data_IF_149613846990
#
_entry.id   IF_149613846990
#
_cell.length_a   1.000
_cell.length_b   1.000
_cell.length_c   1.000
_cell.angle_alpha   90.00
_cell.angle_beta   90.00
_cell.angle_gamma   90.00
#
_symmetry.space_group_name_H-M   'P 1'
#
loop_
_entity.id
_entity.type
_entity.pdbx_description
1 polymer ?
#
# COMPACT_ATOMS: atom_id res chain seq x y z
N UNK A 1 5.11 33.97 -24.33
CA UNK A 1 5.24 32.31 -24.59
C UNK A 1 6.32 31.47 -24.00
N UNK A 2 7.76 32.32 -23.88
CA UNK A 2 9.00 31.91 -23.15
C UNK A 2 9.08 31.53 -21.30
N UNK A 3 8.38 32.79 -21.06
CA UNK A 3 8.00 32.26 -19.39
C UNK A 3 7.33 31.11 -19.02
N UNK A 4 6.43 30.87 -20.12
CA UNK A 4 5.90 29.37 -19.17
C UNK A 4 6.83 28.31 -19.40
N UNK A 5 7.15 27.89 -20.42
CA UNK A 5 8.58 26.66 -20.70
C UNK A 5 9.29 26.51 -19.78
N UNK A 6 9.95 28.03 -18.74
CA UNK A 6 11.09 28.00 -17.77
C UNK A 6 10.69 27.33 -16.68
N UNK A 7 9.38 27.51 -16.72
CA UNK A 7 8.22 27.33 -15.25
C UNK A 7 7.87 26.05 -15.28
N UNK A 8 7.76 25.42 -16.26
CA UNK A 8 7.39 24.21 -16.62
C UNK A 8 8.40 22.94 -16.19
N UNK A 9 9.71 23.43 -16.89
CA UNK A 9 11.08 22.67 -17.04
C UNK A 9 11.78 22.88 -15.39
N UNK A 10 11.39 23.89 -14.73
CA UNK A 10 11.83 24.09 -13.35
C UNK A 10 11.38 23.05 -12.12
N UNK A 11 9.40 23.28 -12.89
CA UNK A 11 8.43 21.98 -11.99
C UNK A 11 8.63 20.75 -12.47
N UNK A 12 9.35 19.89 -13.58
CA UNK A 12 9.76 18.62 -14.16
C UNK A 12 10.84 18.07 -13.21
N UNK A 13 12.02 19.20 -12.70
CA UNK A 13 12.96 18.89 -12.17
C UNK A 13 13.20 18.93 -10.33
N UNK A 14 11.76 19.69 -10.61
CA UNK A 14 11.77 19.41 -8.79
C UNK A 14 11.03 17.83 -8.35
N UNK A 15 10.02 17.66 -9.73
CA UNK A 15 9.30 16.75 -9.31
C UNK A 15 10.14 14.96 -9.73
N UNK A 16 10.97 15.28 -10.16
CA UNK A 16 12.07 13.87 -10.22
C UNK A 16 12.61 14.36 -9.54
N UNK A 17 12.92 15.12 -9.15
CA UNK A 17 14.16 15.02 -7.36
C UNK A 17 13.37 14.95 -6.35
N UNK A 18 11.88 14.83 -6.38
CA UNK A 18 10.85 14.12 -5.02
C UNK A 18 10.75 12.77 -5.09
N UNK A 19 10.68 12.59 -5.79
CA UNK A 19 10.46 10.99 -6.24
C UNK A 19 10.75 10.37 -6.95
N UNK A 20 11.63 9.36 -6.23
CA UNK A 20 13.23 8.40 -6.66
C UNK A 20 12.13 6.93 -7.61
N UNK A 21 12.55 6.45 -8.84
CA UNK A 21 12.18 5.04 -9.02
C UNK A 21 12.06 3.83 -8.48
N UNK A 22 11.20 3.59 -8.52
CA UNK A 22 10.97 2.00 -6.66
C UNK A 22 10.41 0.84 -8.28
N UNK A 23 10.46 1.02 -9.87
CA UNK A 23 10.41 0.79 -10.73
C UNK A 23 11.39 -0.67 -10.64
N UNK A 24 12.78 -0.29 -10.37
CA UNK A 24 13.72 -1.03 -10.21
C UNK A 24 14.62 -1.76 -9.35
N UNK A 25 14.19 -2.39 -8.85
CA UNK A 25 14.79 -3.31 -7.58
C UNK A 25 15.45 -4.20 -8.27
N UNK A 26 16.79 -3.67 -7.92
CA UNK A 26 17.80 -4.38 -7.93
C UNK A 26 18.61 -5.37 -6.65
N UNK A 27 18.25 -4.55 -5.75
CA UNK A 27 18.93 -5.47 -4.77
C UNK A 27 17.81 -5.31 -3.11
N UNK A 28 18.29 -6.59 -2.24
CA UNK A 28 17.39 -6.68 -1.56
C UNK A 28 16.92 -5.12 -0.63
N UNK A 29 17.95 -4.35 -0.45
CA UNK A 29 17.92 -2.91 0.65
C UNK A 29 16.67 -2.20 -0.36
N UNK A 30 16.24 -2.60 -1.41
CA UNK A 30 15.34 -1.52 -2.84
C UNK A 30 14.05 -1.87 -2.07
N UNK A 31 13.86 -2.82 -1.27
CA UNK A 31 12.57 -3.41 -0.46
C UNK A 31 12.24 -2.95 0.71
N UNK A 32 12.98 -2.20 1.25
CA UNK A 32 12.58 -1.35 2.51
C UNK A 32 11.86 -0.40 2.46
N UNK A 33 12.03 1.05 1.25
CA UNK A 33 11.20 1.99 0.92
C UNK A 33 9.57 1.05 1.14
N UNK A 34 9.33 -0.01 0.21
CA UNK A 34 8.50 -0.65 -0.24
C UNK A 34 7.56 -1.03 1.11
N UNK A 35 8.60 -1.70 2.05
CA UNK A 35 8.07 -2.13 3.65
C UNK A 35 7.42 -0.97 3.94
N UNK A 36 8.40 -0.02 4.45
CA UNK A 36 8.39 0.98 5.18
C UNK A 36 6.75 1.64 4.55
N UNK A 37 6.60 2.19 3.33
CA UNK A 37 5.53 2.77 2.86
C UNK A 37 4.55 2.40 3.18
N UNK A 38 4.40 0.73 3.28
CA UNK A 38 3.38 -0.08 3.25
C UNK A 38 2.83 -0.49 4.42
N UNK A 39 3.91 -0.07 5.61
CA UNK A 39 3.34 0.10 7.23
C UNK A 39 3.16 1.85 7.21
N UNK A 40 3.51 2.68 7.02
CA UNK A 40 2.80 3.64 7.31
C UNK A 40 1.59 3.92 6.28
N UNK A 41 1.40 3.48 5.28
CA UNK A 41 -0.19 3.45 4.53
C UNK A 41 -1.00 2.48 5.64
N UNK A 42 -0.72 1.61 6.29
CA UNK A 42 -1.30 0.76 6.87
C UNK A 42 -1.81 1.05 8.39
N UNK A 43 -0.87 2.27 9.27
CA UNK A 43 -0.70 2.67 10.21
C UNK A 43 -1.45 3.67 10.52
N UNK A 44 -1.70 4.30 8.67
CA UNK A 44 -2.45 6.13 8.58
C UNK A 44 -4.00 5.24 8.71
N UNK A 45 -4.45 3.82 8.08
CA UNK A 45 -5.68 3.27 8.27
C UNK A 45 -6.20 3.11 9.75
N UNK A 46 -5.40 2.15 10.28
CA UNK A 46 -5.65 2.05 11.69
C UNK A 46 -5.83 3.47 12.24
N UNK A 47 -4.86 4.50 12.34
CA UNK A 47 -4.93 5.57 12.91
C UNK A 47 -6.74 6.17 12.39
N UNK A 48 -6.74 6.11 11.25
CA UNK A 48 -8.02 6.95 10.51
C UNK A 48 -9.36 5.95 11.87
N UNK A 49 -9.05 4.53 11.77
CA UNK A 49 -9.98 3.76 12.48
C UNK A 49 -10.69 4.53 14.47
N UNK A 50 -9.18 3.96 14.59
CA UNK A 50 -8.98 4.95 16.03
C UNK A 50 -9.76 6.20 16.50
N UNK A 51 -9.28 6.95 15.15
CA UNK A 51 -10.03 8.45 15.53
C UNK A 51 -11.69 8.62 15.03
N UNK A 52 -11.94 7.46 14.68
CA UNK A 52 -13.62 7.07 14.20
C UNK A 52 -13.85 7.89 12.79
N UNK A 53 -12.77 7.96 11.82
CA UNK A 53 -12.80 8.84 10.94
C UNK A 53 -13.82 7.40 9.90
N UNK A 54 -13.27 5.87 10.26
CA UNK A 54 -13.42 5.35 9.67
C UNK A 54 -14.83 4.57 10.32
N UNK A 55 -16.02 4.18 10.16
CA UNK A 55 -16.57 3.13 10.79
C UNK A 55 -17.00 2.15 10.06
N UNK A 56 -16.17 1.08 10.90
CA UNK A 56 -16.29 -0.69 9.95
C UNK A 56 -16.35 -1.26 11.22
N UNK A 57 -17.72 -2.13 11.25
CA UNK A 57 -17.49 -3.46 12.58
C UNK A 57 -16.49 -4.25 12.07
N UNK A 58 -16.35 -4.66 11.01
CA UNK A 58 -16.38 -6.04 10.03
C UNK A 58 -14.20 -5.61 10.14
N UNK A 59 -13.78 -4.54 10.12
CA UNK A 59 -12.36 -3.99 9.82
C UNK A 59 -12.21 -3.66 11.71
N UNK A 60 -12.62 -3.66 12.37
CA UNK A 60 -12.31 -3.44 13.87
C UNK A 60 -12.74 -4.80 14.15
N UNK A 61 -13.11 -5.66 13.64
CA UNK A 61 -13.45 -7.09 14.24
C UNK A 61 -11.93 -8.06 13.76
N UNK A 62 -11.38 -6.96 12.28
CA UNK A 62 -10.48 -7.68 11.71
C UNK A 62 -8.20 -7.59 11.99
N UNK A 63 -8.86 -6.26 13.24
CA UNK A 63 -7.43 -6.07 13.85
C UNK A 63 -7.59 -6.60 15.15
N UNK A 64 -8.81 -6.95 16.07
CA UNK A 64 -9.05 -7.54 16.94
C UNK A 64 -9.22 -8.83 17.26
N UNK A 65 -8.97 -10.16 16.22
CA UNK A 65 -9.82 -11.07 15.83
C UNK A 65 -7.80 -11.93 15.70
N UNK A 66 -7.22 -11.25 14.75
CA UNK A 66 -6.36 -11.16 14.20
C UNK A 66 -4.34 -10.35 14.42
N UNK A 67 -5.03 -9.64 14.98
CA UNK A 67 -3.75 -8.87 15.78
C UNK A 67 -2.69 -8.30 14.77
N UNK A 68 -1.71 -8.50 15.52
CA UNK A 68 -0.33 -8.48 14.41
C UNK A 68 -0.17 -9.45 13.25
N UNK A 69 -1.07 -10.42 12.91
CA UNK A 69 -1.74 -11.45 11.85
C UNK A 69 -2.14 -10.89 11.18
N UNK A 70 -3.36 -9.63 10.80
CA UNK A 70 -4.18 -9.42 10.32
C UNK A 70 -3.23 -7.86 9.63
N UNK A 71 -2.50 -6.87 10.68
CA UNK A 71 -1.24 -5.95 9.66
C UNK A 71 -0.60 -6.60 8.86
N UNK A 72 -0.12 -8.06 9.39
CA UNK A 72 1.35 -8.35 8.27
C UNK A 72 0.13 -8.74 7.34
N UNK A 73 -0.92 -9.15 7.08
CA UNK A 73 -1.85 -9.68 5.94
C UNK A 73 -1.89 -8.73 5.07
N UNK A 74 -2.28 -7.33 5.76
CA UNK A 74 -2.42 -5.90 5.06
C UNK A 74 -1.26 -5.17 4.25
N UNK A 75 0.15 -5.27 5.15
CA UNK A 75 1.08 -4.90 4.05
C UNK A 75 1.77 -6.02 3.78
N UNK A 76 1.76 -6.96 3.60
CA UNK A 76 2.30 -7.94 2.74
C UNK A 76 1.59 -7.46 1.51
N UNK A 77 0.45 -7.66 1.55
CA UNK A 77 -0.77 -7.79 0.01
C UNK A 77 -0.11 -6.60 -0.49
N UNK A 78 0.11 -5.39 -0.13
CA UNK A 78 0.21 -3.85 -0.04
C UNK A 78 1.90 -4.04 -0.97
N UNK A 79 2.89 -4.77 -0.65
CA UNK A 79 4.13 -4.64 -1.16
C UNK A 79 3.82 -5.57 -1.75
N UNK A 80 3.31 -7.02 -2.15
CA UNK A 80 3.48 -7.87 -3.19
C UNK A 80 3.15 -6.90 -4.61
N UNK A 81 1.13 -6.21 -4.27
CA UNK A 81 1.23 -5.17 -5.10
C UNK A 81 2.07 -4.35 -5.93
N UNK A 82 2.74 -3.89 -5.08
CA UNK A 82 4.12 -2.91 -5.81
C UNK A 82 5.45 -3.28 -6.34
N UNK A 83 5.52 -4.88 -5.54
CA UNK A 83 6.39 -5.62 -6.50
C UNK A 83 6.49 -6.20 -7.29
N UNK A 84 4.83 -6.73 -8.14
CA UNK A 84 4.37 -7.02 -9.08
C UNK A 84 4.02 -5.81 -10.08
N UNK A 85 3.84 -5.20 -9.55
CA UNK A 85 3.95 -3.50 -10.30
C UNK A 85 5.47 -3.42 -10.93
N UNK A 86 6.01 -3.03 -9.87
CA UNK A 86 7.95 -2.90 -10.16
C UNK A 86 8.35 -3.91 -11.77
N UNK A 87 7.60 -5.41 -11.55
CA UNK A 87 8.26 -6.32 -12.47
C UNK A 87 7.29 -5.73 -13.73
N UNK A 88 6.07 -5.62 -13.46
CA UNK A 88 5.03 -5.79 -15.29
C UNK A 88 5.44 -4.19 -15.48
N UNK A 89 5.79 -3.18 -15.06
CA UNK A 89 6.15 -1.57 -15.26
C UNK A 89 7.41 -1.35 -16.70
N UNK A 90 8.09 -2.77 -16.15
CA UNK A 90 9.78 -2.11 -17.14
C UNK A 90 9.14 -2.45 -18.80
N UNK A 91 8.34 -3.79 -18.79
CA UNK A 91 8.02 -4.47 -20.13
C UNK A 91 6.95 -3.34 -20.82
N UNK A 92 6.49 -2.17 -20.12
CA UNK A 92 5.15 -1.26 -20.37
C UNK A 92 6.00 -0.09 -21.04
N UNK A 93 7.01 0.27 -20.01
CA UNK A 93 7.43 1.92 -19.68
C UNK A 93 9.35 1.66 -19.93
N UNK A 94 9.76 2.76 -20.80
CA UNK A 94 11.35 2.79 -20.85
C UNK A 94 11.68 3.58 -19.35
N UNK A 95 10.77 4.87 -19.32
CA UNK A 95 10.99 5.32 -18.29
C UNK A 95 10.29 5.66 -17.36
N UNK A 96 11.27 5.73 -15.82
CA UNK A 96 9.86 6.07 -14.75
C UNK A 96 8.88 7.28 -14.62
N UNK A 97 7.47 7.25 -14.38
CA UNK A 97 6.73 8.01 -13.92
C UNK A 97 6.18 7.64 -13.13
N UNK A 98 5.82 8.75 -11.64
CA UNK A 98 5.17 8.01 -10.42
C UNK A 98 3.82 7.97 -10.58
N UNK A 99 2.83 8.71 -11.90
CA UNK A 99 1.82 8.47 -11.63
C UNK A 99 0.91 7.35 -12.71
N UNK A 100 2.47 7.29 -13.73
CA UNK A 100 2.06 6.05 -14.27
C UNK A 100 1.90 4.70 -13.70
N UNK A 101 3.27 4.78 -12.84
CA UNK A 101 3.39 3.70 -11.82
C UNK A 101 2.36 3.33 -10.75
N UNK A 102 1.75 4.47 -10.15
CA UNK A 102 0.68 4.27 -9.32
C UNK A 102 -0.62 4.08 -10.39
N UNK A 103 -0.76 4.15 -11.16
CA UNK A 103 -1.76 3.53 -12.48
C UNK A 103 -1.94 2.22 -12.58
N UNK A 104 -0.19 1.74 -13.16
CA UNK A 104 -0.14 0.04 -12.86
C UNK A 104 -0.48 -0.48 -11.95
N UNK A 105 0.02 0.38 -10.60
CA UNK A 105 -0.03 -0.35 -9.25
C UNK A 105 -1.58 -0.71 -8.83
N UNK A 106 -2.83 0.39 -9.24
CA UNK A 106 -3.95 0.11 -9.11
C UNK A 106 -4.65 -0.54 -10.35
N UNK A 107 -4.10 -1.18 -11.27
CA UNK A 107 -4.71 -2.22 -11.95
C UNK A 107 -4.43 -3.51 -11.41
N UNK A 108 -3.10 -3.57 -11.02
CA UNK A 108 -2.38 -5.06 -10.35
C UNK A 108 -3.45 -5.08 -9.25
N UNK A 109 -3.54 -4.36 -8.18
CA UNK A 109 -4.35 -4.32 -7.24
C UNK A 109 -6.21 -4.57 -7.48
N UNK A 110 -6.16 -3.90 -8.53
CA UNK A 110 -7.91 -4.31 -8.86
C UNK A 110 -8.09 -5.77 -9.30
N UNK A 111 -6.87 -6.64 -10.13
CA UNK A 111 -7.16 -7.41 -10.78
C UNK A 111 -6.99 -9.00 -9.33
N UNK A 112 -5.73 -8.30 -8.70
CA UNK A 112 -5.50 -9.00 -7.38
C UNK A 112 -6.87 -9.51 -6.57
N UNK A 113 -7.45 -8.39 -6.16
CA UNK A 113 -8.48 -8.18 -5.54
C UNK A 113 -9.76 -9.03 -5.88
N UNK A 114 -10.34 -8.72 -7.42
CA UNK A 114 -11.24 -9.17 -7.62
C UNK A 114 -11.00 -11.19 -8.07
N UNK A 115 -9.94 -11.28 -8.36
CA UNK A 115 -9.35 -12.81 -8.47
C UNK A 115 -9.47 -13.59 -6.62
N UNK A 116 -8.96 -12.26 -5.43
CA UNK A 116 -9.06 -12.92 -4.40
C UNK A 116 -10.65 -12.76 -4.02
N UNK A 117 -11.82 -11.86 -4.31
CA UNK A 117 -13.19 -12.32 -3.87
C UNK A 117 -13.38 -13.25 -4.51
N UNK A 118 -13.26 -13.77 -5.67
CA UNK A 118 -13.77 -15.15 -6.35
C UNK A 118 -13.39 -16.48 -5.32
N UNK A 119 -11.99 -15.92 -4.98
CA UNK A 119 -11.55 -17.50 -4.07
C UNK A 119 -12.33 -17.61 -2.47
N UNK A 120 -12.21 -16.54 -2.31
CA UNK A 120 -12.93 -16.61 -1.12
C UNK A 120 -14.51 -17.06 -0.74
N UNK A 121 -14.80 -16.09 -2.08
CA UNK A 121 -16.62 -16.77 -2.05
C UNK A 121 -16.55 -18.24 -2.74
N UNK A 122 -15.46 -18.71 -2.72
CA UNK A 122 -16.10 -19.91 -3.94
C UNK A 122 -15.79 -21.09 -2.07
N UNK A 123 -14.98 -20.36 -1.29
CA UNK A 123 -14.57 -21.43 -0.27
C UNK A 123 -16.20 -21.44 0.90
N UNK A 124 -16.36 -22.55 1.33
CA UNK A 124 -17.51 -22.55 2.35
C UNK A 124 -17.50 -21.62 3.84
N UNK A 125 -18.38 -21.34 4.46
CA UNK A 125 -17.88 -20.83 5.21
C UNK A 125 -17.44 -22.17 6.61
N UNK A 126 -17.19 -21.46 7.72
CA UNK A 126 -16.53 -22.61 8.57
C UNK A 126 -15.09 -23.44 8.45
N UNK A 127 -14.73 -22.88 7.06
CA UNK A 127 -13.41 -23.27 6.56
C UNK A 127 -11.94 -22.40 7.05
N UNK A 128 -12.49 -21.67 7.12
CA UNK A 128 -11.11 -20.70 6.94
C UNK A 128 -11.82 -19.30 7.49
N UNK A 129 -11.07 -18.79 9.26
CA UNK A 129 -11.85 -17.84 9.52
C UNK A 129 -11.60 -16.10 9.24
N UNK A 130 -10.39 -16.14 8.56
CA UNK A 130 -9.98 -15.17 7.49
C UNK A 130 -10.74 -15.06 6.63
N UNK A 131 -10.89 -15.75 5.60
CA UNK A 131 -11.99 -16.12 4.57
C UNK A 131 -13.32 -15.55 4.94
N UNK A 132 -13.46 -16.01 5.49
CA UNK A 132 -15.11 -15.78 6.27
C UNK A 132 -15.15 -14.37 6.90
N UNK A 133 -14.31 -13.86 7.60
CA UNK A 133 -14.31 -12.42 7.85
C UNK A 133 -14.03 -11.58 6.64
N UNK A 134 -14.02 -12.06 5.27
CA UNK A 134 -13.47 -10.97 3.98
C UNK A 134 -14.85 -11.29 3.50
N UNK A 135 -15.62 -12.11 3.53
CA UNK A 135 -16.95 -12.40 3.25
C UNK A 135 -18.20 -11.49 3.79
N UNK A 136 -17.78 -11.43 4.99
CA UNK A 136 -18.77 -10.01 5.63
C UNK A 136 -18.01 -8.67 5.55
N UNK A 137 -16.52 -8.75 5.39
CA UNK A 137 -16.04 -7.44 4.72
C UNK A 137 -17.07 -6.97 3.57
N UNK A 138 -16.66 -7.99 2.25
CA UNK A 138 -17.13 -7.90 1.40
C UNK A 138 -19.14 -7.19 1.42
N UNK A 139 -19.94 -7.57 2.06
CA UNK A 139 -21.11 -7.75 2.68
C UNK A 139 -21.50 -6.23 3.28
N UNK A 140 -20.05 -5.92 4.01
CA UNK A 140 -20.77 -4.39 4.84
C UNK A 140 -20.15 -3.64 3.97
N UNK A 141 -19.00 -3.44 3.13
CA UNK A 141 -18.42 -2.13 2.46
C UNK A 141 -18.81 -2.28 0.45
N UNK A 142 -18.98 -3.23 0.28
CA UNK A 142 -18.92 -3.40 -1.44
C UNK A 142 -18.06 -3.02 -2.24
N UNK A 143 -18.51 -2.68 -3.25
CA UNK A 143 -17.68 -1.63 -4.40
C UNK A 143 -16.76 -0.81 -3.33
N UNK A 144 -16.92 -0.28 -2.20
CA UNK A 144 -16.30 0.84 -1.59
C UNK A 144 -14.60 0.39 -0.97
N UNK A 145 -14.61 -0.76 -0.90
CA UNK A 145 -13.47 -1.69 -0.82
C UNK A 145 -12.66 -1.43 -1.55
N UNK A 146 -12.82 -1.64 -3.06
CA UNK A 146 -12.03 -1.41 -3.90
C UNK A 146 -11.45 -0.07 -4.06
N UNK A 147 -12.09 1.19 -3.92
CA UNK A 147 -11.92 2.34 -3.84
C UNK A 147 -11.20 2.75 -2.59
N UNK A 148 -10.69 1.73 -1.54
CA UNK A 148 -10.08 1.88 -0.14
C UNK A 148 -8.92 1.55 -0.67
N UNK A 149 -9.05 0.24 -1.52
CA UNK A 149 -7.71 -0.64 -1.46
C UNK A 149 -6.84 0.44 -2.89
N UNK A 150 -7.49 0.82 -3.56
CA UNK A 150 -6.95 1.57 -4.50
C UNK A 150 -6.41 2.94 -3.86
N UNK A 151 -6.30 3.42 -2.79
CA UNK A 151 -5.90 4.56 -1.68
C UNK A 151 -4.89 4.04 -1.25
N UNK A 152 -5.37 3.15 -0.66
CA UNK A 152 -3.95 2.62 -0.03
C UNK A 152 -2.70 2.34 -1.01
N UNK A 153 -3.20 1.43 -1.86
CA UNK A 153 -1.95 0.89 -2.99
C UNK A 153 -1.06 2.32 -3.40
N UNK A 154 -2.21 3.30 -4.12
CA UNK A 154 -1.31 4.60 -4.38
C UNK A 154 -0.40 5.63 -2.91
N UNK A 155 -1.02 5.27 -1.70
CA UNK A 155 -0.23 5.93 -0.41
C UNK A 155 0.60 5.60 -0.55
N UNK A 156 0.45 3.58 -0.62
CA UNK A 156 2.00 2.81 -0.64
C UNK A 156 3.01 3.50 -1.60
N UNK A 157 2.58 3.61 -3.10
CA UNK A 157 3.96 3.78 -3.86
C UNK A 157 3.85 5.09 -3.53
N UNK A 158 3.40 6.20 -3.59
CA UNK A 158 3.76 7.34 -3.18
C UNK A 158 5.11 7.87 -2.04
N UNK A 159 4.42 7.20 -1.31
CA UNK A 159 5.42 6.95 0.44
C UNK A 159 7.05 6.24 0.01
N UNK A 160 6.68 4.81 -0.57
CA UNK A 160 7.84 4.15 -1.11
C UNK A 160 8.85 4.94 -1.77
N UNK A 161 8.38 6.08 -3.05
CA UNK A 161 9.48 6.54 -3.71
C UNK A 161 10.07 7.75 -3.13
N UNK A 162 8.91 8.12 -1.83
CA UNK A 162 9.76 9.33 -1.10
C UNK A 162 10.68 9.01 -0.14
N UNK A 163 10.59 7.53 0.60
CA UNK A 163 11.61 6.74 1.47
C UNK A 163 12.26 6.41 0.91
N UNK A 164 12.85 6.08 -0.71
CA UNK A 164 13.77 5.56 -1.21
C UNK A 164 15.05 6.32 -2.15
N UNK A 165 15.22 7.53 -2.00
CA UNK A 165 15.99 8.43 -1.80
C UNK A 165 16.99 8.55 -0.37
N UNK A 166 16.76 8.54 0.76
CA UNK A 166 16.97 8.12 2.06
C UNK A 166 17.85 7.09 2.07
N UNK A 167 19.18 7.45 3.10
CA UNK A 167 20.16 6.54 3.09
C UNK A 167 19.38 4.91 3.72
N UNK A 168 20.48 3.94 3.73
CA UNK A 168 19.87 2.50 4.06
C UNK A 168 19.41 2.67 5.37
N UNK A 169 20.70 3.46 6.15
CA UNK A 169 20.35 3.75 7.83
C UNK A 169 19.61 4.21 8.43
N UNK A 170 19.08 5.17 7.21
CA UNK A 170 17.56 5.72 7.85
C UNK A 170 16.41 5.34 7.57
N UNK A 171 16.54 4.02 6.63
CA UNK A 171 15.59 3.68 6.25
C UNK A 171 15.23 1.57 6.80
N UNK A 172 16.40 1.54 7.50
CA UNK A 172 16.41 0.79 8.21
C UNK A 172 16.05 1.15 10.13
N UNK A 173 16.75 2.39 10.69
CA UNK A 173 15.82 2.96 11.73
C UNK A 173 14.28 2.83 11.51
N UNK A 174 13.81 3.72 10.53
CA UNK A 174 12.11 3.92 10.73
C UNK A 174 11.49 2.50 10.21
N UNK A 175 12.29 1.37 9.89
CA UNK A 175 11.23 0.31 9.38
C UNK A 175 11.58 -0.42 11.26
N UNK A 176 12.54 -0.17 12.08
CA UNK A 176 12.39 -0.41 13.68
C UNK A 176 11.69 0.08 14.15
N UNK A 177 11.44 1.73 14.09
CA UNK A 177 10.33 2.34 14.50
C UNK A 177 8.70 1.99 14.14
N UNK A 178 8.54 1.90 13.06
CA UNK A 178 7.17 1.69 12.41
C UNK A 178 7.07 0.34 12.95
N UNK A 179 7.49 -0.64 13.21
CA UNK A 179 7.66 -2.36 13.94
C UNK A 179 7.04 -1.83 15.44
N UNK A 180 7.86 -0.93 15.87
CA UNK A 180 8.02 -0.96 17.48
C UNK A 180 6.34 -0.01 17.53
N UNK A 181 5.61 0.41 16.68
CA UNK A 181 4.67 1.39 16.78
C UNK A 181 3.31 0.43 16.92
N UNK A 182 3.43 -0.53 15.44
CA UNK A 182 2.38 -1.32 15.55
C UNK A 182 1.49 -1.71 16.59
N UNK A 183 2.26 -2.25 17.69
CA UNK A 183 1.10 -2.67 18.80
C UNK A 183 0.94 -1.75 19.46
N UNK A 184 1.04 -0.83 19.53
CA UNK A 184 0.17 0.91 19.82
C UNK A 184 -0.49 0.90 19.70
N UNK A 185 -0.91 1.18 18.03
CA UNK A 185 -1.99 1.24 17.67
C UNK A 185 -2.80 0.73 17.46
N UNK A 186 -2.55 -1.02 17.25
CA UNK A 186 -3.54 -1.92 17.49
C UNK A 186 -3.88 -2.13 19.03
N UNK A 187 -3.52 -1.87 20.12
CA UNK A 187 -3.81 -2.07 21.35
C UNK A 187 -4.89 -0.89 21.81
N UNK A 188 -5.19 0.07 20.44
CA UNK A 188 -5.72 1.48 20.76
C UNK A 188 -7.26 1.50 19.75
N UNK A 189 -7.40 0.43 19.54
CA UNK A 189 -8.39 0.21 18.39
C UNK A 189 -9.97 -0.28 19.31
#
# INVERSE_FOLDING_TARGET
MKSNNIQKNNLNIIYRKMFKDISNIKTTIDFLPIINGAIITDLIVIFRLIIGQIKSKTLTQWYNDYGLSGILADVLSLVIGVVITSFIYKYIFTKFNIFSFAFIAVLVQLIHDLLFARLFYFVPRGKSRILDTFKDYGNEHGYVILIADALMIISTVFISSLLAPLSEKINVFMFIVLLYLIPYFLYSI
#
